data_IF_822304882861
#
_entry.id   IF_822304882861
#
_cell.length_a   1.000
_cell.length_b   1.000
_cell.length_c   1.000
_cell.angle_alpha   90.00
_cell.angle_beta   90.00
_cell.angle_gamma   90.00
#
_symmetry.space_group_name_H-M   'P 1'
#
loop_
_entity.id
_entity.type
_entity.pdbx_description
1 polymer ?
#
# COMPACT_ATOMS: atom_id res chain seq x y z
N UNK A 1 -8.03 -19.43 -19.12
CA UNK A 1 -7.13 -19.21 -17.80
C UNK A 1 -5.98 -19.74 -17.45
N UNK A 2 -5.00 -19.39 -17.20
CA UNK A 2 -3.89 -20.65 -16.60
C UNK A 2 -4.19 -20.37 -15.23
N UNK A 3 -4.46 -21.46 -14.33
CA UNK A 3 -5.12 -21.04 -12.83
C UNK A 3 -3.67 -21.03 -11.84
N UNK A 4 -2.62 -21.74 -12.43
CA UNK A 4 -1.51 -22.05 -11.63
C UNK A 4 -1.12 -20.40 -11.45
N UNK A 5 -0.83 -19.61 -13.23
CA UNK A 5 -0.53 -18.21 -13.37
C UNK A 5 -1.48 -17.61 -12.18
N UNK A 6 -2.59 -17.72 -12.39
CA UNK A 6 -3.39 -16.75 -11.69
C UNK A 6 -3.51 -16.77 -10.25
N UNK A 7 -3.08 -17.87 -9.71
CA UNK A 7 -2.98 -18.61 -7.91
C UNK A 7 -1.63 -17.75 -7.63
N UNK A 8 -0.60 -17.93 -8.09
CA UNK A 8 0.88 -17.34 -7.97
C UNK A 8 1.04 -16.02 -8.02
N UNK A 9 0.14 -15.23 -8.69
CA UNK A 9 -0.38 -13.75 -8.77
C UNK A 9 -1.19 -13.56 -7.69
N UNK A 10 -2.22 -13.59 -7.56
CA UNK A 10 -3.04 -13.51 -6.29
C UNK A 10 -2.14 -13.78 -5.00
N UNK A 11 -1.76 -14.66 -4.02
CA UNK A 11 -0.92 -15.15 -3.57
C UNK A 11 0.47 -13.90 -3.43
N UNK A 12 0.99 -13.29 -4.58
CA UNK A 12 1.92 -11.94 -4.37
C UNK A 12 1.36 -10.99 -4.10
N UNK A 13 0.15 -10.88 -4.72
CA UNK A 13 -0.23 -9.71 -4.53
C UNK A 13 -1.53 -9.68 -3.49
N UNK A 14 -1.50 -10.90 -2.06
CA UNK A 14 -2.38 -11.00 -0.76
C UNK A 14 -1.20 -10.40 0.02
N UNK A 15 0.04 -11.04 -0.30
CA UNK A 15 1.47 -10.59 0.39
C UNK A 15 1.57 -8.92 0.51
N UNK A 16 1.93 -8.70 -0.78
CA UNK A 16 1.91 -6.95 -0.59
C UNK A 16 1.22 -6.21 0.07
N UNK A 17 -0.33 -6.64 -0.39
CA UNK A 17 -1.69 -5.84 0.05
C UNK A 17 -1.51 -6.00 1.70
N UNK A 18 -1.07 -7.24 2.01
CA UNK A 18 -1.07 -7.56 3.96
C UNK A 18 0.19 -6.40 4.34
N UNK A 19 1.11 -6.18 3.77
CA UNK A 19 2.88 -5.51 3.97
C UNK A 19 1.91 -4.31 3.75
N UNK A 20 1.15 -3.48 2.87
CA UNK A 20 0.91 -2.29 2.56
C UNK A 20 -0.03 -1.81 4.22
N UNK A 21 -1.28 -2.80 4.62
CA UNK A 21 -2.43 -2.09 5.31
C UNK A 21 -1.40 -1.62 6.26
N UNK A 22 -0.15 -2.74 6.62
CA UNK A 22 0.60 -2.65 7.61
C UNK A 22 1.58 -1.09 7.78
N UNK A 23 1.80 -0.92 6.82
CA UNK A 23 2.92 0.75 6.26
C UNK A 23 1.85 1.70 6.37
N UNK A 24 0.87 1.31 5.56
CA UNK A 24 -0.23 3.13 5.90
C UNK A 24 -0.66 3.08 7.40
N UNK A 25 -0.85 1.79 7.80
CA UNK A 25 -1.19 1.93 9.39
C UNK A 25 -0.08 2.60 10.04
N UNK A 26 1.33 1.98 10.44
CA UNK A 26 2.53 2.87 11.15
C UNK A 26 2.53 3.97 10.87
N UNK A 27 2.60 4.51 9.46
CA UNK A 27 2.91 5.45 9.01
C UNK A 27 1.86 6.76 9.16
N UNK A 28 0.48 6.80 9.37
CA UNK A 28 -0.63 7.25 9.15
C UNK A 28 -0.58 7.41 11.55
N UNK A 29 0.03 6.74 11.96
CA UNK A 29 -0.25 6.55 13.24
C UNK A 29 1.14 7.46 14.02
N UNK A 30 2.48 7.43 13.26
CA UNK A 30 3.85 8.14 13.57
C UNK A 30 4.14 9.27 12.64
N UNK A 31 3.67 9.55 11.69
CA UNK A 31 3.65 10.94 10.85
C UNK A 31 3.62 11.93 11.41
N UNK A 32 4.40 13.40 11.28
CA UNK A 32 5.02 14.52 12.30
C UNK A 32 3.73 15.32 11.75
N UNK A 33 3.66 15.31 10.35
CA UNK A 33 2.50 16.36 9.92
C UNK A 33 1.19 15.92 10.41
N UNK A 34 0.21 16.60 11.05
CA UNK A 34 -0.80 16.30 11.85
C UNK A 34 -2.28 15.99 10.58
N UNK A 35 -1.79 16.97 9.00
CA UNK A 35 -2.88 16.73 8.39
C UNK A 35 -2.94 15.81 7.49
N UNK A 36 -1.18 15.19 7.29
CA UNK A 36 -1.14 13.97 6.39
C UNK A 36 -1.25 12.75 7.07
N UNK A 37 -0.88 12.73 8.48
CA UNK A 37 -1.03 11.79 9.47
C UNK A 37 -2.77 11.51 9.56
N UNK A 38 -3.99 12.60 9.45
CA UNK A 38 -5.16 12.24 8.77
C UNK A 38 -5.69 11.53 7.83
N UNK A 39 -4.91 12.10 7.01
CA UNK A 39 -5.56 11.85 5.55
C UNK A 39 -4.99 10.36 4.95
N UNK A 40 -3.33 9.65 5.79
CA UNK A 40 -3.15 8.55 5.63
C UNK A 40 -3.84 7.78 6.29
N UNK A 41 -4.63 7.96 7.57
CA UNK A 41 -5.19 7.36 8.37
C UNK A 41 -6.79 6.58 8.00
N UNK A 42 -7.36 7.32 7.37
CA UNK A 42 -8.38 7.48 6.26
C UNK A 42 -7.75 6.37 4.83
N UNK A 43 -6.91 6.72 4.22
CA UNK A 43 -6.43 6.11 3.41
C UNK A 43 -6.02 4.59 3.68
N UNK A 44 -5.37 4.33 5.19
CA UNK A 44 -5.37 2.83 5.89
C UNK A 44 -6.89 2.28 6.40
N UNK A 45 -7.96 3.07 5.77
CA UNK A 45 -9.10 2.01 6.51
C UNK A 45 -9.88 1.38 5.02
N UNK A 46 -9.02 2.70 3.59
CA UNK A 46 -9.62 1.72 2.68
C UNK A 46 -8.60 0.94 2.10
N UNK A 47 -7.45 0.76 2.39
CA UNK A 47 -6.60 0.15 1.60
C UNK A 47 -6.42 -1.45 2.47
N UNK A 48 -7.19 -0.97 3.83
CA UNK A 48 -7.93 -2.31 4.23
C UNK A 48 -8.99 -3.25 4.14
N UNK A 49 -9.63 -2.38 3.12
CA UNK A 49 -11.19 -2.55 2.75
C UNK A 49 -10.94 -3.63 1.56
N UNK A 50 -9.62 -2.59 0.41
CA UNK A 50 -9.43 -3.05 -0.97
C UNK A 50 -8.75 -4.45 -0.32
N UNK A 51 -7.64 -5.01 0.18
CA UNK A 51 -7.17 -6.60 0.53
C UNK A 51 -8.77 -7.09 1.20
N UNK A 52 -9.44 -6.95 1.77
CA UNK A 52 -10.81 -7.65 2.01
C UNK A 52 -11.55 -8.09 0.61
N UNK A 53 -11.25 -6.94 -0.25
CA UNK A 53 -11.97 -7.49 -1.64
C UNK A 53 -11.42 -8.37 -2.17
N UNK A 54 -9.57 -8.17 -2.73
CA UNK A 54 -8.95 -9.38 -2.80
C UNK A 54 -8.90 -10.81 -2.58
N UNK A 55 -9.52 -10.67 -0.91
CA UNK A 55 -9.42 -12.02 -0.59
C UNK A 55 -11.01 -12.36 -1.22
N UNK A 56 -12.05 -11.91 -1.24
CA UNK A 56 -13.07 -12.39 -1.68
C UNK A 56 -12.81 -12.48 -3.46
N UNK A 57 -12.23 -11.89 -3.96
CA UNK A 57 -11.82 -12.11 -5.24
C UNK A 57 -11.07 -13.72 -5.45
N UNK A 58 -9.69 -13.73 -4.54
CA UNK A 58 -8.87 -14.79 -4.31
C UNK A 58 -9.96 -16.08 -4.02
N UNK A 59 -11.39 -15.92 -3.07
CA UNK A 59 -12.15 -17.18 -3.06
C UNK A 59 -13.01 -16.82 -4.18
N UNK A 60 -13.72 -16.33 -5.00
CA UNK A 60 -13.80 -16.39 -6.48
C UNK A 60 -13.94 -17.54 -7.35
N UNK A 61 -12.17 -17.21 -7.29
CA UNK A 61 -11.37 -18.23 -8.10
C UNK A 61 -11.31 -19.68 -7.71
N UNK A 62 -11.38 -19.99 -6.64
CA UNK A 62 -11.09 -21.23 -5.36
C UNK A 62 -9.58 -20.76 -5.10
N UNK A 63 -8.96 -19.92 -5.04
CA UNK A 63 -8.14 -19.63 -4.04
C UNK A 63 -7.61 -18.70 -2.72
N UNK A 64 -7.30 -19.89 -1.41
CA UNK A 64 -7.25 -18.98 -0.18
C UNK A 64 -6.17 -18.51 -0.01
N UNK A 65 -6.01 -17.30 0.78
CA UNK A 65 -5.27 -16.44 0.78
C UNK A 65 -4.09 -17.39 2.16
N UNK A 66 -2.65 -17.23 1.64
CA UNK A 66 -1.62 -17.96 2.84
C UNK A 66 -1.40 -17.11 3.66
N UNK A 67 -1.32 -18.02 4.72
CA UNK A 67 -1.08 -17.77 5.93
C UNK A 67 0.15 -17.58 6.49
N UNK A 68 1.52 -18.47 6.20
CA UNK A 68 2.72 -18.22 6.10
C UNK A 68 3.10 -16.87 5.27
N UNK A 69 2.71 -16.95 4.20
CA UNK A 69 2.96 -15.14 3.74
C UNK A 69 2.81 -14.16 4.23
N UNK A 70 1.30 -14.12 4.60
CA UNK A 70 0.64 -13.19 5.71
C UNK A 70 1.86 -13.12 7.17
N UNK A 71 2.01 -13.80 7.61
CA UNK A 71 2.92 -13.82 8.99
C UNK A 71 4.51 -13.27 8.56
N UNK A 72 4.81 -13.72 7.42
CA UNK A 72 6.08 -13.12 6.48
C UNK A 72 6.38 -11.53 6.45
N UNK A 73 4.90 -11.14 5.42
CA UNK A 73 4.33 -9.88 4.96
C UNK A 73 4.69 -9.17 6.26
N UNK A 74 4.18 -9.47 7.38
CA UNK A 74 4.16 -8.75 9.15
C UNK A 74 5.30 -8.78 9.51
N UNK A 75 6.39 -9.81 9.59
CA UNK A 75 7.70 -9.49 10.06
C UNK A 75 8.27 -9.05 9.17
N UNK A 76 8.42 -8.98 7.71
CA UNK A 76 9.13 -8.68 6.83
C UNK A 76 8.25 -7.07 6.00
N UNK A 77 8.32 -6.81 6.72
CA UNK A 77 8.31 -4.72 6.16
C UNK A 77 9.22 -4.80 5.52
N UNK A 78 9.05 -5.14 4.58
CA UNK A 78 10.39 -5.84 3.74
C UNK A 78 11.23 -4.70 2.59
N UNK A 79 11.48 -3.02 3.06
CA UNK A 79 12.55 -2.53 3.02
C UNK A 79 12.88 -2.16 4.71
N UNK A 80 13.06 -3.34 5.34
CA UNK A 80 13.68 -3.64 6.98
C UNK A 80 14.73 -2.17 6.96
N UNK A 81 14.56 -1.59 8.25
CA UNK A 81 15.70 -0.59 8.79
C UNK A 81 16.20 0.38 7.26
N UNK A 82 15.48 1.50 7.06
CA UNK A 82 15.80 2.58 7.37
C UNK A 82 16.21 2.88 8.68
N UNK A 83 17.54 1.84 9.15
CA UNK A 83 18.40 2.42 9.94
C UNK A 83 18.88 3.86 9.82
N UNK A 84 18.67 4.70 10.47
CA UNK A 84 20.01 5.64 10.75
C UNK A 84 20.49 4.79 12.33
N UNK A 85 21.64 4.01 11.80
CA UNK A 85 22.33 3.77 12.54
C UNK A 85 22.26 3.94 13.98
N UNK A 86 21.95 3.47 14.86
CA UNK A 86 22.22 3.23 16.09
C UNK A 86 22.24 4.27 17.31
N UNK A 87 21.62 5.60 17.07
CA UNK A 87 22.30 6.74 17.36
C UNK A 87 21.16 7.56 17.14
N UNK A 88 20.56 8.15 18.62
CA UNK A 88 19.95 9.41 19.12
C UNK A 88 18.33 9.67 18.38
N UNK A 89 17.71 9.49 19.51
CA UNK A 89 16.56 10.37 19.83
C UNK A 89 15.58 11.04 18.90
N UNK A 90 16.10 11.75 17.58
CA UNK A 90 14.88 12.24 16.81
C UNK A 90 14.42 11.86 15.24
N UNK A 91 13.94 11.32 14.89
CA UNK A 91 13.76 10.74 13.77
C UNK A 91 13.55 11.94 12.26
N UNK A 92 14.63 12.16 11.48
CA UNK A 92 14.95 12.41 10.52
C UNK A 92 13.95 13.12 9.73
N UNK A 93 13.72 14.43 9.01
CA UNK A 93 12.88 15.03 7.96
C UNK A 93 12.71 14.20 7.41
N UNK A 94 13.36 13.33 6.20
CA UNK A 94 13.70 12.69 5.38
C UNK A 94 12.97 11.14 5.39
N UNK A 95 12.47 11.37 6.37
CA UNK A 95 11.95 10.24 7.23
C UNK A 95 10.64 9.93 6.70
N UNK A 96 9.75 10.73 6.71
CA UNK A 96 8.85 11.36 6.54
C UNK A 96 8.34 11.04 4.60
N UNK A 97 9.31 12.02 3.82
CA UNK A 97 9.40 11.67 2.62
C UNK A 97 9.79 10.10 2.12
N UNK A 98 10.41 9.75 2.50
CA UNK A 98 10.56 8.11 1.94
C UNK A 98 9.45 7.30 2.66
N UNK A 99 8.87 7.52 3.65
CA UNK A 99 7.72 6.92 4.27
C UNK A 99 6.31 6.89 2.91
N UNK A 100 6.18 8.11 2.85
CA UNK A 100 5.13 8.31 1.82
C UNK A 100 5.45 8.02 0.54
N UNK A 101 6.77 7.61 0.00
CA UNK A 101 7.41 7.08 -1.40
C UNK A 101 7.02 5.71 -1.22
N UNK A 102 7.36 5.29 0.26
CA UNK A 102 6.65 3.53 0.24
C UNK A 102 5.17 3.65 0.23
N UNK A 103 4.72 4.21 0.80
CA UNK A 103 2.89 4.63 0.79
C UNK A 103 2.45 4.24 -1.07
N UNK A 104 3.38 5.08 -1.72
CA UNK A 104 2.63 5.23 -2.94
C UNK A 104 3.29 4.51 -4.05
N UNK A 105 4.43 3.87 -3.50
CA UNK A 105 4.47 1.83 -4.20
C UNK A 105 3.58 1.12 -4.03
N UNK A 106 3.57 1.27 -2.81
CA UNK A 106 2.21 -0.10 -1.91
C UNK A 106 1.06 0.05 -3.24
N UNK A 107 0.88 1.60 -3.18
CA UNK A 107 -0.85 1.93 -3.87
C UNK A 107 -0.59 1.48 -5.29
N UNK A 108 0.34 1.77 -6.13
CA UNK A 108 0.90 1.49 -7.17
C UNK A 108 0.78 0.24 -7.84
N UNK A 109 1.78 -0.53 -6.75
CA UNK A 109 1.62 -2.14 -7.09
C UNK A 109 -0.21 -3.02 -6.58
N UNK A 110 -0.93 -2.49 -6.14
CA UNK A 110 -2.10 -2.92 -6.11
C UNK A 110 -2.80 -2.25 -6.85
N UNK A 111 -2.84 -1.12 -7.20
CA UNK A 111 -3.80 -0.60 -8.27
C UNK A 111 -3.09 -1.41 -9.78
N UNK A 112 -1.93 -1.87 -10.55
CA UNK A 112 -1.31 -2.87 -10.97
C UNK A 112 -2.20 -3.96 -11.20
N UNK A 113 -1.93 -4.87 -9.86
CA UNK A 113 -2.59 -5.52 -9.15
C UNK A 113 -4.21 -5.88 -9.88
N UNK A 114 -4.91 -5.27 -9.65
CA UNK A 114 -6.49 -4.36 -9.94
C UNK A 114 -6.79 -4.50 -11.30
N UNK A 115 -5.42 -4.00 -12.16
CA UNK A 115 -5.84 -3.81 -13.70
C UNK A 115 -5.50 -4.62 -14.28
N UNK A 116 -4.72 -5.67 -13.85
CA UNK A 116 -4.52 -7.14 -14.78
C UNK A 116 -5.53 -8.15 -14.17
N UNK A 117 -6.18 -8.04 -13.03
CA UNK A 117 -7.61 -8.78 -12.90
C UNK A 117 -8.48 -8.19 -13.50
N UNK A 118 -8.54 -7.00 -14.08
CA UNK A 118 -9.57 -6.87 -14.62
C UNK A 118 -9.36 -6.82 -16.13
N UNK A 119 -8.58 -6.73 -16.63
CA UNK A 119 -8.38 -7.23 -18.22
C UNK A 119 -8.72 -8.79 -18.49
N UNK A 120 -8.25 -9.56 -17.47
CA UNK A 120 -8.54 -11.02 -17.16
C UNK A 120 -9.96 -11.61 -16.92
N UNK A 121 -10.80 -10.38 -16.65
CA UNK A 121 -12.41 -10.13 -16.10
C UNK A 121 -12.76 -10.56 -17.70
N UNK A 122 -12.31 -10.42 -18.44
CA UNK A 122 -13.20 -10.04 -20.01
C UNK A 122 -13.30 -11.57 -20.42
N UNK A 123 -12.06 -12.57 -19.95
CA UNK A 123 -12.04 -14.11 -20.08
C UNK A 123 -12.52 -14.89 -19.02
N UNK A 124 -12.73 -14.58 -18.39
CA UNK A 124 -13.31 -15.30 -16.96
C UNK A 124 -14.40 -14.60 -15.58
N UNK A 125 -15.52 -15.16 -16.35
CA UNK A 125 -16.58 -14.94 -15.20
C UNK A 125 -16.33 -14.93 -13.53
N UNK A 126 -15.45 -15.74 -13.37
CA UNK A 126 -15.12 -16.20 -11.40
C UNK A 126 -14.91 -15.09 -11.50
N UNK A 127 -14.14 -13.76 -12.36
CA UNK A 127 -13.79 -12.17 -11.85
C UNK A 127 -14.98 -11.08 -12.31
N UNK A 128 -15.42 -10.85 -11.25
CA UNK A 128 -16.48 -9.48 -10.86
C UNK A 128 -15.77 -8.20 -11.62
N UNK A 129 -16.15 -7.86 -13.30
CA UNK A 129 -15.21 -6.47 -13.93
C UNK A 129 -15.95 -5.28 -13.57
N UNK A 130 -16.92 -5.26 -12.65
CA UNK A 130 -17.44 -4.26 -12.01
C UNK A 130 -16.87 -3.55 -10.73
N UNK A 131 -16.55 -4.90 -9.80
CA UNK A 131 -16.35 -4.82 -8.47
C UNK A 131 -14.57 -3.90 -8.61
N UNK A 132 -13.86 -5.21 -9.89
CA UNK A 132 -12.37 -4.45 -10.54
C UNK A 132 -12.42 -2.63 -10.54
N UNK A 133 -13.20 -2.47 -11.42
CA UNK A 133 -13.54 -1.08 -11.80
C UNK A 133 -13.62 -0.17 -10.81
N UNK A 134 -14.38 -0.47 -9.97
CA UNK A 134 -14.08 0.46 -8.59
C UNK A 134 -13.06 0.30 -7.97
N UNK A 135 -12.43 -1.06 -7.60
CA UNK A 135 -11.20 -0.84 -7.03
C UNK A 135 -10.16 -0.11 -7.63
N UNK A 136 -10.08 -0.20 -9.34
CA UNK A 136 -9.47 0.61 -10.19
C UNK A 136 -9.18 2.15 -9.69
N UNK A 137 -10.43 2.81 -10.04
CA UNK A 137 -10.96 4.26 -9.51
C UNK A 137 -10.40 4.54 -8.21
N UNK A 138 -10.69 4.16 -6.91
CA UNK A 138 -10.25 4.45 -5.99
C UNK A 138 -8.81 3.96 -5.49
N UNK A 139 -8.64 3.19 -6.17
CA UNK A 139 -6.78 3.06 -6.38
C UNK A 139 -6.16 4.63 -6.67
N UNK A 140 -6.65 4.65 -7.98
CA UNK A 140 -6.50 5.86 -8.85
C UNK A 140 -6.41 7.77 -7.86
N UNK A 141 -7.33 7.21 -7.07
CA UNK A 141 -7.67 8.39 -6.27
C UNK A 141 -6.87 8.26 -4.86
N UNK A 142 -6.10 7.09 -4.13
CA UNK A 142 -5.37 7.30 -3.86
C UNK A 142 -3.81 7.51 -3.86
N UNK A 143 -3.54 6.91 -5.27
CA UNK A 143 -2.35 7.62 -5.97
C UNK A 143 -2.48 9.16 -5.91
N UNK A 144 -3.66 10.12 -6.30
CA UNK A 144 -3.58 11.22 -6.33
C UNK A 144 -3.55 12.12 -5.19
N UNK A 145 -3.87 11.60 -4.06
CA UNK A 145 -3.66 11.77 -2.68
C UNK A 145 -2.58 12.19 -2.20
N UNK A 146 -2.00 10.37 -2.05
CA UNK A 146 -0.48 10.01 -2.47
C UNK A 146 0.93 10.97 -2.58
N UNK A 147 0.45 11.33 -3.94
CA UNK A 147 1.20 12.49 -4.78
C UNK A 147 1.32 13.72 -4.04
N UNK A 148 -0.11 13.91 -3.96
CA UNK A 148 -0.32 16.08 -2.81
C UNK A 148 0.56 15.72 -2.08
N UNK A 149 0.15 14.87 -1.01
CA UNK A 149 1.19 14.70 0.54
C UNK A 149 2.61 14.85 0.21
N UNK A 150 2.73 13.57 -0.54
CA UNK A 150 4.15 13.91 -0.89
C UNK A 150 4.86 15.11 -1.41
N UNK A 151 4.56 15.51 -2.73
CA UNK A 151 4.50 17.06 -2.95
C UNK A 151 5.06 17.98 -2.21
N UNK A 152 3.92 17.88 -1.04
CA UNK A 152 3.83 19.20 0.06
C UNK A 152 4.34 19.36 1.02
N UNK A 153 4.91 17.66 1.33
CA UNK A 153 5.37 17.43 2.45
C UNK A 153 7.02 17.49 2.13
N UNK A 154 7.47 16.94 1.19
CA UNK A 154 8.80 17.32 0.52
C UNK A 154 9.41 18.54 0.57
N UNK A 155 8.44 19.40 -0.12
CA UNK A 155 8.49 21.02 0.03
C UNK A 155 8.84 21.27 1.22
N UNK A 156 7.96 21.13 2.13
CA UNK A 156 7.76 21.76 3.72
C UNK A 156 9.46 21.15 4.28
N UNK A 157 9.64 19.99 4.29
CA UNK A 157 10.99 19.50 4.59
C UNK A 157 11.87 20.29 4.12
N UNK A 158 12.18 20.17 3.03
CA UNK A 158 13.38 20.47 2.02
C UNK A 158 13.39 22.14 2.21
N UNK A 159 12.37 23.12 2.32
CA UNK A 159 12.75 24.41 3.13
C UNK A 159 12.49 24.78 4.25
N UNK A 160 12.24 23.97 4.65
CA UNK A 160 12.56 24.12 6.63
C UNK A 160 13.90 23.81 7.21
N UNK A 161 14.30 25.43 7.31
CA UNK A 161 15.75 25.51 7.88
C UNK A 161 16.31 24.30 8.95
N UNK A 162 17.72 23.92 8.74
CA UNK A 162 17.81 23.21 9.31
C UNK A 162 17.78 23.96 10.98
N UNK A 163 16.92 23.17 12.12
CA UNK A 163 17.29 24.10 13.36
C UNK A 163 18.29 24.27 14.13
N UNK A 164 19.34 25.89 13.70
CA UNK A 164 20.65 26.35 14.23
C UNK A 164 20.34 25.73 15.74
N UNK A 165 21.62 25.16 15.63
CA UNK A 165 22.08 24.25 16.93
C UNK A 165 21.47 24.28 18.35
#
# INVERSE_FOLDING_TARGET
>A
MNDEVLKAYLQHHWVGSTAGVHAFRRVGRNHRDPDAAAEIRDLAGEVAADREALREIMRSVGVSPSAVGTTAARAGELLGRLKPNGRLFTRAPLTDVVELETLRLAVSGKLAGFEVLRAAADDDARLDPYTLDRLIERGREHVRTLERLHVRVSHDRIIADAPVS
#
